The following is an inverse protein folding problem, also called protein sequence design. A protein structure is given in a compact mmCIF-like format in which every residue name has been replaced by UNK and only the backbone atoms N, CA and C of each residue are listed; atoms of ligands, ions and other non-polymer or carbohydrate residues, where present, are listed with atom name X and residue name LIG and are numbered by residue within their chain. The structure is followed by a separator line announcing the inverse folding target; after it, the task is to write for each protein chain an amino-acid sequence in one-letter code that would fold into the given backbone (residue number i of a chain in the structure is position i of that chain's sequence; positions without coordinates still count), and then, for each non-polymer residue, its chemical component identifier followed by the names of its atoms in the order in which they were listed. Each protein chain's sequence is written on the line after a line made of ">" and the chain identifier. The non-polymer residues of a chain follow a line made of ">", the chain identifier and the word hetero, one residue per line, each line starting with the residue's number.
data_IF_487966824243
#
_entry.id   IF_487966824243
#
_cell.length_a   1.000
_cell.length_b   1.000
_cell.length_c   1.000
_cell.angle_alpha   90.00
_cell.angle_beta   90.00
_cell.angle_gamma   90.00
#
_symmetry.space_group_name_H-M   'P 1'
#
loop_
_entity.id
_entity.type
_entity.pdbx_description
1 polymer ?
#
# COMPACT_ATOMS: atom_id res chain seq x y z
N UNK A 1 -39.22 -15.82 -2.55
CA UNK A 1 -39.93 -15.40 -1.55
C UNK A 1 -39.27 -14.24 -1.41
N UNK A 2 -40.15 -12.74 -2.20
CA UNK A 2 -39.54 -11.29 -2.64
C UNK A 2 -40.02 -10.79 -1.16
N UNK A 3 -39.52 -10.23 -0.09
CA UNK A 3 -39.74 -8.85 0.41
C UNK A 3 -39.44 -7.52 -0.07
N UNK A 4 -40.56 -6.91 -0.64
CA UNK A 4 -40.61 -5.62 -1.09
C UNK A 4 -40.46 -4.43 0.29
N UNK A 5 -39.19 -3.73 0.23
CA UNK A 5 -39.30 -2.88 1.25
C UNK A 5 -39.67 -1.33 0.38
N UNK A 6 -40.07 -0.55 1.28
CA UNK A 6 -40.15 0.74 0.68
C UNK A 6 -38.82 1.18 0.06
N UNK A 7 -38.96 2.12 -1.59
CA UNK A 7 -37.86 2.45 -1.67
C UNK A 7 -36.66 3.62 -0.98
N UNK A 8 -35.80 3.42 -1.38
CA UNK A 8 -34.86 4.44 -0.47
C UNK A 8 -34.00 5.41 -1.46
N UNK A 9 -34.48 6.50 -1.71
CA UNK A 9 -33.76 7.25 -2.68
C UNK A 9 -32.25 7.56 -2.81
N UNK A 10 -31.70 6.66 -1.64
CA UNK A 10 -29.84 7.03 -1.42
C UNK A 10 -29.45 6.03 -2.24
N UNK A 11 -30.21 5.41 -2.64
CA UNK A 11 -29.59 3.53 -3.25
C UNK A 11 -30.70 2.48 -4.46
N UNK A 12 -30.35 2.30 -5.36
CA UNK A 12 -30.88 1.19 -5.53
C UNK A 12 -30.87 0.07 -5.57
N UNK A 13 -32.12 -0.96 -5.29
CA UNK A 13 -32.39 -2.21 -4.69
C UNK A 13 -33.06 -2.54 -5.52
N UNK A 14 -31.82 -4.12 -6.06
CA UNK A 14 -32.15 -4.69 -7.24
C UNK A 14 -33.19 -6.19 -6.36
N UNK A 15 -33.82 -6.72 -6.35
CA UNK A 15 -34.41 -7.60 -5.66
C UNK A 15 -34.56 -8.86 -6.62
N UNK A 16 -34.11 -9.96 -6.20
CA UNK A 16 -33.90 -11.08 -7.10
C UNK A 16 -34.41 -12.44 -5.90
N UNK A 17 -34.98 -13.26 -7.22
CA UNK A 17 -36.62 -14.67 -6.18
C UNK A 17 -35.07 -15.53 -6.19
N UNK A 18 -33.90 -15.56 -6.14
CA UNK A 18 -33.13 -17.01 -5.93
C UNK A 18 -31.74 -16.18 -5.83
N UNK A 19 -30.74 -17.09 -5.19
CA UNK A 19 -29.55 -17.01 -4.90
C UNK A 19 -28.46 -17.13 -6.44
N UNK A 20 -29.12 -17.57 -7.30
CA UNK A 20 -28.80 -17.69 -8.94
C UNK A 20 -28.95 -16.65 -9.43
N UNK A 21 -30.19 -16.03 -9.64
CA UNK A 21 -30.28 -14.48 -9.86
C UNK A 21 -29.42 -13.56 -9.24
N UNK A 22 -29.24 -13.32 -8.30
CA UNK A 22 -29.09 -12.28 -7.21
C UNK A 22 -27.30 -12.48 -7.56
N UNK A 23 -26.32 -13.69 -7.83
CA UNK A 23 -25.17 -13.67 -8.68
C UNK A 23 -24.90 -13.07 -9.60
N UNK A 24 -25.95 -13.97 -10.57
CA UNK A 24 -26.35 -12.70 -12.25
C UNK A 24 -26.88 -11.62 -11.97
N UNK A 25 -27.55 -11.11 -11.06
CA UNK A 25 -27.53 -9.50 -11.35
C UNK A 25 -26.00 -8.73 -10.66
N UNK A 26 -25.25 -9.40 -9.69
CA UNK A 26 -24.01 -8.99 -9.50
C UNK A 26 -22.86 -8.77 -10.84
N UNK A 27 -23.60 -9.75 -11.81
CA UNK A 27 -22.20 -10.09 -12.65
C UNK A 27 -22.54 -9.16 -13.61
N UNK A 28 -24.55 -8.48 -13.84
CA UNK A 28 -24.55 -7.35 -15.17
C UNK A 28 -24.30 -6.41 -14.23
N UNK A 29 -24.34 -6.08 -13.12
CA UNK A 29 -24.25 -4.86 -12.25
C UNK A 29 -22.95 -4.34 -12.64
N UNK A 30 -21.92 -5.13 -12.26
CA UNK A 30 -20.84 -5.13 -12.51
C UNK A 30 -19.92 -4.65 -13.94
N UNK A 31 -20.82 -5.95 -15.45
CA UNK A 31 -20.58 -5.34 -16.72
C UNK A 31 -20.88 -3.75 -16.98
N UNK A 32 -22.14 -3.32 -16.60
CA UNK A 32 -22.76 -2.08 -16.28
C UNK A 32 -21.65 -1.44 -15.91
N UNK A 33 -20.88 -1.18 -15.03
CA UNK A 33 -20.10 -0.37 -13.60
C UNK A 33 -18.89 -0.12 -14.16
N UNK A 34 -18.73 -1.52 -15.12
CA UNK A 34 -17.33 -1.74 -15.58
C UNK A 34 -15.92 -1.06 -14.73
N UNK A 35 -16.20 -1.70 -13.61
CA UNK A 35 -14.83 -1.22 -12.72
C UNK A 35 -13.72 -1.37 -12.51
N UNK A 36 -12.43 -0.03 -12.92
CA UNK A 36 -11.11 0.03 -13.02
C UNK A 36 -10.72 -1.00 -12.16
N UNK A 37 -10.95 -0.50 -10.82
CA UNK A 37 -10.38 -0.83 -9.55
C UNK A 37 -11.68 -1.73 -8.43
N UNK A 38 -11.85 -2.29 -8.31
CA UNK A 38 -12.51 -2.95 -6.74
C UNK A 38 -11.63 -3.48 -5.56
N UNK A 39 -12.50 -2.72 -4.51
CA UNK A 39 -11.76 -2.60 -3.35
C UNK A 39 -12.57 -3.01 -2.17
N UNK A 40 -12.55 -3.92 -1.59
CA UNK A 40 -13.21 -4.56 -0.44
C UNK A 40 -12.51 -4.75 0.98
N UNK A 41 -13.01 -5.55 2.15
CA UNK A 41 -11.99 -5.24 3.35
C UNK A 41 -12.18 -6.56 3.51
N UNK A 42 -11.15 -7.47 3.41
CA UNK A 42 -10.74 -9.07 3.67
C UNK A 42 -11.31 -10.11 2.78
N UNK A 43 -11.98 -8.96 1.38
CA UNK A 43 -12.36 -10.11 0.54
C UNK A 43 -11.74 -10.99 -0.24
N UNK A 44 -10.80 -11.22 -0.06
CA UNK A 44 -9.47 -12.20 -0.78
C UNK A 44 -9.60 -13.37 -0.17
N UNK A 45 -9.87 -13.08 1.46
CA UNK A 45 -10.16 -14.58 2.37
C UNK A 45 -11.44 -15.09 2.59
N UNK A 46 -12.17 -13.92 2.34
CA UNK A 46 -14.20 -14.19 2.45
C UNK A 46 -14.91 -14.27 1.12
N UNK A 47 -14.75 -13.13 1.10
CA UNK A 47 -16.20 -12.62 -0.07
C UNK A 47 -15.83 -13.50 -1.39
N UNK A 48 -14.27 -12.82 -2.04
CA UNK A 48 -14.42 -13.98 -3.56
C UNK A 48 -14.22 -15.24 -3.31
N UNK A 49 -13.37 -15.72 -2.25
CA UNK A 49 -13.37 -17.92 -2.24
C UNK A 49 -15.16 -17.71 -2.15
N UNK A 50 -16.00 -17.18 -0.98
CA UNK A 50 -17.49 -17.62 -1.01
C UNK A 50 -17.99 -17.27 -2.13
N UNK A 51 -17.69 -16.61 -2.75
CA UNK A 51 -18.78 -16.10 -4.33
C UNK A 51 -18.47 -16.77 -5.24
N UNK A 52 -17.05 -17.59 -5.67
CA UNK A 52 -16.75 -18.28 -6.73
C UNK A 52 -17.08 -19.68 -6.26
N UNK A 53 -16.85 -20.16 -5.16
CA UNK A 53 -17.46 -21.16 -4.99
C UNK A 53 -18.93 -21.80 -5.01
N UNK A 54 -19.77 -20.88 -4.03
CA UNK A 54 -21.22 -20.52 -4.72
C UNK A 54 -21.59 -20.76 -6.01
N UNK A 55 -21.07 -19.91 -6.93
CA UNK A 55 -21.28 -19.83 -8.34
C UNK A 55 -21.07 -21.14 -9.01
N UNK A 56 -19.61 -21.73 -8.82
CA UNK A 56 -19.37 -22.96 -9.11
C UNK A 56 -20.41 -24.44 -8.88
N UNK A 57 -21.26 -24.18 -7.51
CA UNK A 57 -22.22 -24.83 -7.03
C UNK A 57 -23.13 -25.03 -7.49
N UNK A 58 -23.74 -23.58 -8.03
CA UNK A 58 -24.36 -23.46 -9.01
C UNK A 58 -24.52 -23.16 -10.38
N UNK A 59 -23.64 -23.89 -11.02
CA UNK A 59 -23.13 -24.09 -12.23
C UNK A 59 -23.57 -22.61 -13.46
N UNK A 60 -22.92 -21.42 -12.37
CA UNK A 60 -22.80 -20.26 -13.22
C UNK A 60 -21.97 -19.17 -13.15
N UNK A 61 -20.54 -19.99 -13.04
CA UNK A 61 -19.57 -19.26 -12.76
C UNK A 61 -18.53 -18.80 -14.17
N UNK A 62 -18.77 -19.58 -14.99
CA UNK A 62 -18.59 -19.29 -16.42
C UNK A 62 -19.37 -18.04 -17.33
N UNK A 63 -20.29 -18.35 -16.53
CA UNK A 63 -21.38 -16.92 -17.36
C UNK A 63 -21.30 -15.93 -16.80
N UNK A 64 -21.17 -16.24 -15.02
CA UNK A 64 -20.98 -14.93 -14.13
C UNK A 64 -19.60 -14.10 -14.68
N UNK A 65 -18.18 -15.17 -14.90
CA UNK A 65 -16.89 -14.04 -15.12
C UNK A 65 -17.45 -13.91 -16.72
N UNK A 66 -17.99 -14.42 -17.19
CA UNK A 66 -18.02 -14.05 -18.86
C UNK A 66 -18.99 -12.65 -19.14
N UNK A 67 -19.94 -12.51 -18.25
CA UNK A 67 -20.44 -10.78 -18.33
C UNK A 67 -19.91 -9.77 -17.30
N UNK A 68 -18.76 -9.95 -16.65
CA UNK A 68 -17.84 -9.38 -15.78
C UNK A 68 -16.44 -9.12 -16.37
N UNK A 69 -16.26 -9.94 -17.89
CA UNK A 69 -15.15 -9.56 -17.85
C UNK A 69 -14.84 -9.52 -19.56
N UNK A 70 -14.07 -8.74 -20.37
CA UNK A 70 -13.83 -8.60 -21.41
C UNK A 70 -13.64 -9.17 -22.24
N UNK A 71 -12.99 -10.43 -21.93
CA UNK A 71 -11.78 -11.63 -22.24
C UNK A 71 -12.92 -12.64 -21.96
N UNK A 72 -13.67 -13.29 -22.96
CA UNK A 72 -14.46 -14.17 -22.65
C UNK A 72 -13.57 -15.80 -22.43
N UNK A 73 -13.93 -16.58 -20.95
CA UNK A 73 -13.07 -17.67 -20.89
C UNK A 73 -13.77 -18.91 -20.64
N UNK A 74 -13.28 -20.15 -21.25
CA UNK A 74 -13.86 -21.37 -20.71
C UNK A 74 -13.72 -21.42 -18.66
N UNK A 75 -14.82 -22.48 -18.45
CA UNK A 75 -14.61 -22.73 -16.90
C UNK A 75 -13.58 -23.09 -16.64
N UNK A 76 -12.73 -24.57 -17.47
CA UNK A 76 -11.74 -24.31 -16.74
C UNK A 76 -10.21 -23.46 -17.23
N UNK A 77 -10.57 -22.86 -18.01
CA UNK A 77 -9.29 -21.79 -17.93
C UNK A 77 -9.62 -20.75 -16.84
N UNK A 78 -11.11 -20.37 -16.53
CA UNK A 78 -11.01 -19.13 -14.69
C UNK A 78 -10.93 -20.01 -13.81
N UNK A 79 -10.73 -21.38 -13.75
CA UNK A 79 -10.74 -21.98 -12.51
C UNK A 79 -8.99 -22.22 -12.26
N UNK A 80 -8.05 -22.13 -13.39
CA UNK A 80 -6.76 -22.84 -13.59
C UNK A 80 -5.90 -21.35 -13.42
N UNK A 81 -6.46 -19.87 -14.15
CA UNK A 81 -5.53 -18.98 -14.55
C UNK A 81 -6.27 -17.64 -14.08
N UNK A 82 -7.93 -17.71 -13.41
CA UNK A 82 -8.01 -16.51 -13.46
C UNK A 82 -8.78 -16.46 -11.75
N UNK A 83 -9.19 -17.42 -11.14
CA UNK A 83 -9.10 -17.75 -9.67
C UNK A 83 -7.60 -17.96 -8.84
N UNK A 84 -7.30 -16.43 -8.52
CA UNK A 84 -5.70 -17.01 -8.04
C UNK A 84 -5.12 -16.38 -7.14
N UNK A 85 -4.58 -17.33 -6.60
CA UNK A 85 -3.89 -17.20 -5.13
C UNK A 85 -2.55 -16.18 -4.93
N UNK A 86 -2.16 -15.01 -4.38
CA UNK A 86 -1.46 -14.01 -4.67
C UNK A 86 -0.87 -14.62 -2.94
N UNK A 87 0.83 -13.87 -2.68
CA UNK A 87 1.13 -13.96 -1.14
C UNK A 87 1.41 -12.14 -0.98
N UNK A 88 1.13 -11.28 -0.39
CA UNK A 88 1.45 -10.26 -0.04
C UNK A 88 2.11 -9.82 0.94
N UNK A 89 3.28 -9.48 0.73
CA UNK A 89 4.06 -9.43 1.86
C UNK A 89 4.06 -7.97 2.36
N UNK A 90 4.11 -8.34 4.11
CA UNK A 90 3.32 -7.40 4.84
C UNK A 90 4.42 -7.60 6.28
N UNK A 91 5.39 -6.32 6.12
CA UNK A 91 6.60 -6.59 6.95
C UNK A 91 7.18 -8.23 6.81
N UNK A 92 7.29 -8.21 8.25
CA UNK A 92 7.78 -9.84 8.20
C UNK A 92 6.45 -11.15 8.45
N UNK A 93 5.47 -10.60 8.17
CA UNK A 93 4.34 -11.53 7.74
C UNK A 93 3.97 -11.97 6.29
N UNK A 94 3.25 -13.00 6.11
CA UNK A 94 2.63 -12.87 4.69
C UNK A 94 0.71 -12.89 4.59
N UNK A 95 0.46 -12.02 3.86
CA UNK A 95 -0.93 -11.81 3.79
C UNK A 95 -1.12 -12.80 2.48
N UNK A 96 -2.09 -13.94 2.70
CA UNK A 96 -2.75 -15.03 1.79
C UNK A 96 -4.06 -14.03 1.07
N UNK A 97 -3.76 -14.03 -0.34
CA UNK A 97 -5.05 -13.46 -0.85
C UNK A 97 -5.33 -14.22 -2.07
N UNK A 98 -6.87 -14.91 -1.57
CA UNK A 98 -7.46 -15.65 -2.69
C UNK A 98 -8.83 -15.09 -3.79
N UNK A 99 -8.90 -14.49 -5.21
CA UNK A 99 -9.45 -13.92 -5.41
C UNK A 99 -9.87 -13.91 -7.17
N UNK A 100 -11.01 -13.39 -7.69
CA UNK A 100 -11.28 -13.42 -8.81
C UNK A 100 -10.60 -12.29 -9.74
N UNK A 101 -9.72 -13.36 -10.40
CA UNK A 101 -8.65 -11.79 -11.29
C UNK A 101 -9.81 -11.51 -12.63
N UNK A 102 -10.04 -10.23 -12.78
CA UNK A 102 -11.28 -9.96 -14.15
C UNK A 102 -10.15 -9.04 -14.67
N UNK A 103 -9.77 -9.72 -15.91
CA UNK A 103 -9.01 -8.66 -16.90
C UNK A 103 -9.39 -7.46 -16.82
N UNK A 104 -9.27 -6.13 -17.02
CA UNK A 104 -9.09 -4.82 -17.06
C UNK A 104 -9.56 -4.07 -15.57
N UNK A 105 -9.87 -5.13 -14.47
CA UNK A 105 -9.66 -4.60 -13.15
C UNK A 105 -9.00 -4.89 -12.22
N UNK A 106 -8.72 -4.21 -11.25
CA UNK A 106 -7.78 -4.23 -10.49
C UNK A 106 -7.63 -4.55 -8.51
N UNK A 107 -8.60 -5.48 -8.26
CA UNK A 107 -8.64 -5.84 -6.84
C UNK A 107 -7.65 -5.63 -6.07
N UNK A 108 -8.07 -4.89 -5.17
CA UNK A 108 -7.25 -4.43 -3.76
C UNK A 108 -8.08 -4.75 -2.24
N UNK A 109 -7.44 -5.93 -1.89
CA UNK A 109 -7.82 -5.74 -0.67
C UNK A 109 -7.48 -4.96 0.76
N UNK A 110 -8.34 -4.21 0.87
CA UNK A 110 -8.16 -2.93 2.13
C UNK A 110 -7.11 -3.70 3.12
N UNK A 111 -7.57 -4.71 3.53
CA UNK A 111 -7.06 -5.27 4.90
C UNK A 111 -5.53 -5.13 4.65
N UNK A 112 -4.96 -6.19 4.09
CA UNK A 112 -3.44 -6.05 3.71
C UNK A 112 -2.89 -4.71 3.65
N UNK A 113 -3.56 -3.76 2.97
CA UNK A 113 -3.02 -2.12 2.58
C UNK A 113 -2.63 -1.94 4.23
N UNK A 114 -4.58 -1.80 5.21
CA UNK A 114 -3.88 -1.35 5.98
C UNK A 114 -2.62 -1.86 7.64
N UNK A 115 -3.00 -3.41 7.39
CA UNK A 115 -1.84 -4.19 8.20
C UNK A 115 -0.75 -3.35 7.40
N UNK A 116 -0.35 -3.09 6.26
CA UNK A 116 1.19 -2.21 6.24
C UNK A 116 1.41 -0.93 7.13
N UNK A 117 0.20 -0.01 7.17
CA UNK A 117 0.05 1.76 7.33
C UNK A 117 0.33 1.06 8.54
N UNK A 118 -0.54 0.31 9.37
CA UNK A 118 -0.53 0.01 10.97
C UNK A 118 0.69 -1.35 10.91
N UNK A 119 1.45 -1.31 11.12
CA UNK A 119 2.45 -2.58 11.08
C UNK A 119 2.68 -2.78 12.33
N UNK A 120 2.48 -1.77 13.77
CA UNK A 120 2.50 -2.35 14.75
C UNK A 120 1.12 -2.29 15.36
N UNK A 121 -0.16 -2.17 15.31
CA UNK A 121 -0.75 -2.64 16.01
C UNK A 121 -1.47 -4.04 15.76
N UNK A 122 -1.93 -4.86 16.89
CA UNK A 122 -2.37 -6.05 17.28
C UNK A 122 -3.61 -6.04 16.97
N UNK A 123 -4.54 -5.47 16.32
CA UNK A 123 -6.18 -5.39 15.92
C UNK A 123 -6.06 -5.65 14.38
N UNK A 124 -6.85 -5.34 13.45
CA UNK A 124 -6.92 -5.79 11.99
C UNK A 124 -8.28 -5.55 11.47
N UNK A 125 -9.11 -5.36 12.27
CA UNK A 125 -10.85 -5.29 12.16
C UNK A 125 -10.78 -4.22 10.95
N UNK A 126 -12.17 -3.72 10.61
CA UNK A 126 -12.67 -2.94 9.70
C UNK A 126 -12.89 -1.22 11.00
N UNK A 127 -13.72 -1.76 12.10
CA UNK A 127 -14.17 -1.01 13.07
C UNK A 127 -12.55 -0.82 13.73
N UNK A 128 -11.55 -1.19 13.87
CA UNK A 128 -10.31 -1.13 14.50
C UNK A 128 -9.73 0.60 13.85
N UNK A 129 -9.41 0.03 12.67
CA UNK A 129 -9.04 1.11 10.90
C UNK A 129 -10.11 2.28 11.55
N UNK A 130 -11.35 2.47 11.17
CA UNK A 130 -12.21 3.37 11.17
C UNK A 130 -11.75 4.48 12.25
N UNK A 131 -11.83 3.95 13.52
CA UNK A 131 -11.63 4.45 14.57
C UNK A 131 -9.88 4.64 15.02
N UNK A 132 -9.03 4.10 14.26
CA UNK A 132 -7.95 5.00 14.01
C UNK A 132 -7.84 6.26 13.50
N UNK A 133 -8.51 6.20 12.31
CA UNK A 133 -8.98 7.03 11.47
C UNK A 133 -9.78 8.57 11.44
N UNK A 134 -10.15 8.18 13.01
CA UNK A 134 -11.32 9.46 13.02
C UNK A 134 -12.22 9.07 12.30
N UNK A 135 -12.71 8.02 11.63
CA UNK A 135 -14.31 7.71 10.54
C UNK A 135 -15.25 7.53 11.44
N UNK A 136 -16.30 7.86 10.89
CA UNK A 136 -17.84 7.33 11.70
C UNK A 136 -17.59 6.17 12.34
N UNK A 137 -18.31 5.91 12.70
CA UNK A 137 -17.65 4.34 13.65
C UNK A 137 -18.70 3.04 12.75
N UNK A 138 -18.45 2.31 12.93
CA UNK A 138 -18.90 0.74 12.20
C UNK A 138 -20.35 0.82 13.07
N UNK A 139 -21.69 0.98 12.38
CA UNK A 139 -22.83 0.50 13.07
C UNK A 139 -22.94 -1.42 13.58
N UNK A 140 -22.48 -1.93 14.90
CA UNK A 140 -22.30 -3.17 14.74
C UNK A 140 -23.82 -3.81 14.96
N UNK A 141 -23.98 -4.54 14.00
CA UNK A 141 -24.88 -5.55 13.54
C UNK A 141 -24.92 -6.67 14.33
N UNK A 142 -24.84 -7.78 15.24
CA UNK A 142 -24.23 -8.70 15.73
C UNK A 142 -24.76 -9.83 14.95
N UNK A 143 -23.68 -11.01 14.36
CA UNK A 143 -24.22 -12.29 13.05
C UNK A 143 -25.58 -12.67 13.55
N UNK A 144 -25.28 -13.43 15.30
CA UNK A 144 -27.06 -13.47 15.42
C UNK A 144 -27.97 -12.83 15.41
N UNK A 145 -28.13 -11.47 15.20
CA UNK A 145 -28.93 -11.23 15.19
C UNK A 145 -29.50 -10.73 13.59
N UNK A 146 -28.62 -10.15 12.82
CA UNK A 146 -28.66 -10.96 11.10
C UNK A 146 -29.56 -12.36 10.93
N UNK A 147 -28.91 -13.03 11.49
CA UNK A 147 -29.62 -14.35 11.14
C UNK A 147 -30.60 -14.67 11.95
N UNK A 148 -31.34 -14.31 12.94
CA UNK A 148 -32.34 -13.96 13.66
C UNK A 148 -33.79 -13.58 12.63
N UNK A 149 -33.03 -12.61 11.67
CA UNK A 149 -33.65 -11.26 11.10
C UNK A 149 -34.16 -12.24 9.47
N UNK A 150 -33.25 -12.75 9.24
CA UNK A 150 -33.32 -13.70 7.92
C UNK A 150 -34.56 -14.83 8.54
N UNK A 151 -34.13 -15.93 9.72
CA UNK A 151 -35.31 -16.52 9.90
C UNK A 151 -36.93 -16.27 10.23
N UNK A 152 -36.85 -15.13 10.64
CA UNK A 152 -38.33 -14.43 10.31
C UNK A 152 -38.83 -13.90 9.53
N UNK A 153 -37.99 -13.22 8.43
CA UNK A 153 -37.94 -12.62 7.08
C UNK A 153 -38.67 -13.85 6.29
N UNK A 154 -38.10 -15.29 6.52
CA UNK A 154 -38.38 -16.73 5.83
C UNK A 154 -39.27 -16.86 6.62
N UNK A 155 -39.87 -16.73 7.44
CA UNK A 155 -41.48 -17.60 8.26
C UNK A 155 -42.76 -16.26 7.72
N UNK A 156 -42.64 -14.99 7.54
CA UNK A 156 -43.36 -14.20 7.76
C UNK A 156 -43.21 -12.76 6.83
N UNK A 157 -43.68 -12.25 6.33
CA UNK A 157 -43.83 -11.15 5.51
C UNK A 157 -44.64 -10.09 6.14
N UNK A 158 -43.78 -9.38 6.82
CA UNK A 158 -44.81 -7.58 7.42
C UNK A 158 -44.13 -6.47 7.37
N UNK A 159 -44.85 -5.57 8.19
CA UNK A 159 -43.47 -4.23 7.85
C UNK A 159 -42.48 -4.04 9.01
N UNK A 160 -42.62 -5.19 10.11
CA UNK A 160 -41.54 -5.51 10.90
C UNK A 160 -40.27 -5.95 10.03
N UNK A 161 -40.61 -7.26 9.50
CA UNK A 161 -39.47 -8.02 9.20
C UNK A 161 -38.88 -7.18 7.55
N UNK A 162 -39.78 -6.77 6.96
CA UNK A 162 -39.18 -5.64 5.80
C UNK A 162 -38.53 -4.31 6.44
N UNK A 163 -38.39 -4.13 7.83
CA UNK A 163 -37.47 -2.72 8.43
C UNK A 163 -36.61 -3.35 8.62
N UNK A 164 -36.48 -4.53 9.63
CA UNK A 164 -35.48 -5.75 10.17
C UNK A 164 -34.53 -5.78 8.49
N UNK A 165 -34.53 -6.43 7.71
CA UNK A 165 -33.89 -6.55 6.57
C UNK A 165 -33.73 -5.34 5.92
N UNK A 166 -34.18 -4.40 6.05
CA UNK A 166 -33.71 -2.48 5.59
C UNK A 166 -32.42 -2.53 6.87
N UNK A 167 -32.48 -2.73 7.84
CA UNK A 167 -31.26 -2.71 8.68
C UNK A 167 -30.04 -3.57 8.08
N UNK A 168 -30.40 -4.60 8.41
CA UNK A 168 -29.48 -5.69 7.41
C UNK A 168 -28.37 -5.15 6.37
N UNK A 169 -29.56 -3.90 5.25
CA UNK A 169 -29.33 -3.51 3.99
C UNK A 169 -28.32 -2.35 4.18
N UNK A 170 -28.52 -1.77 5.25
CA UNK A 170 -27.97 -0.30 5.45
C UNK A 170 -26.68 -0.60 6.07
N UNK A 171 -26.58 -1.39 7.25
CA UNK A 171 -25.24 -2.14 7.74
C UNK A 171 -23.96 -2.64 6.75
N UNK A 172 -24.85 -3.22 5.42
CA UNK A 172 -23.63 -3.82 4.77
C UNK A 172 -23.59 -2.78 3.41
N UNK A 173 -24.07 -1.70 3.44
CA UNK A 173 -23.74 -0.09 2.96
C UNK A 173 -22.98 0.07 3.37
N UNK A 174 -23.18 0.71 4.50
CA UNK A 174 -21.76 1.35 5.68
C UNK A 174 -20.73 0.25 5.49
N UNK A 175 -20.56 -0.44 5.58
CA UNK A 175 -19.17 -1.63 5.60
C UNK A 175 -18.53 -1.57 4.13
N UNK A 176 -19.18 -1.83 3.41
CA UNK A 176 -18.41 -1.43 1.89
C UNK A 176 -18.02 0.19 1.82
N UNK A 177 -19.35 1.16 2.05
CA UNK A 177 -18.61 2.46 2.02
C UNK A 177 -17.08 3.19 2.47
N UNK A 178 -17.12 2.54 3.83
CA UNK A 178 -16.37 2.28 4.75
C UNK A 178 -14.76 1.66 4.13
N UNK A 179 -14.71 1.48 3.19
CA UNK A 179 -13.78 0.35 2.75
C UNK A 179 -12.97 1.78 1.88
N UNK A 180 -13.89 2.61 0.92
CA UNK A 180 -13.97 3.43 0.33
C UNK A 180 -13.49 4.74 1.26
N UNK A 181 -14.19 5.07 1.92
CA UNK A 181 -13.59 5.89 3.38
C UNK A 181 -12.06 5.72 3.74
N UNK A 182 -11.51 4.67 3.85
CA UNK A 182 -10.44 4.60 4.51
C UNK A 182 -9.34 4.27 3.67
N UNK A 183 -9.58 4.06 2.07
CA UNK A 183 -8.51 4.37 1.31
C UNK A 183 -8.33 5.61 0.83
N UNK A 184 -9.70 6.37 0.42
CA UNK A 184 -9.46 7.95 0.67
C UNK A 184 -8.75 8.99 1.44
N UNK A 185 -8.64 8.28 3.37
CA UNK A 185 -8.42 8.49 3.84
C UNK A 185 -6.60 8.99 3.81
N UNK A 186 -6.12 7.78 3.61
CA UNK A 186 -4.93 6.88 3.44
C UNK A 186 -4.23 7.69 2.44
N UNK A 187 -5.06 8.17 1.32
CA UNK A 187 -4.79 8.43 0.06
C UNK A 187 -4.12 7.00 -1.08
N UNK A 188 -4.07 5.86 -0.47
CA UNK A 188 -3.69 4.42 -0.86
C UNK A 188 -3.61 4.68 -2.55
N UNK A 189 -4.63 4.70 -3.26
CA UNK A 189 -4.05 4.34 -4.49
C UNK A 189 -3.77 5.37 -5.39
N UNK A 190 -3.66 6.67 -5.10
CA UNK A 190 -2.73 7.66 -5.50
C UNK A 190 -1.08 7.85 -4.98
N UNK A 191 -1.07 6.68 -3.81
CA UNK A 191 0.82 6.27 -3.53
C UNK A 191 0.89 5.60 -4.42
N UNK A 192 -0.43 4.27 -4.97
CA UNK A 192 0.26 3.06 -5.60
C UNK A 192 0.44 3.64 -7.12
N UNK A 193 -0.61 4.88 -7.58
CA UNK A 193 -0.32 5.60 -9.01
C UNK A 193 1.59 6.29 -9.12
N UNK A 194 1.81 7.01 -7.79
CA UNK A 194 2.98 7.61 -7.70
C UNK A 194 4.16 6.24 -7.96
N UNK A 195 4.02 5.06 -7.17
CA UNK A 195 5.12 4.75 -7.25
C UNK A 195 5.28 3.69 -8.30
N UNK A 196 3.96 3.42 -8.92
CA UNK A 196 3.88 2.56 -10.41
C UNK A 196 4.74 3.12 -11.59
N UNK A 197 4.12 4.59 -11.08
CA UNK A 197 5.05 5.19 -12.17
C UNK A 197 6.33 5.43 -12.13
N UNK A 198 6.80 5.72 -11.32
CA UNK A 198 8.25 5.78 -10.82
C UNK A 198 8.83 4.50 -10.93
N UNK A 199 8.14 3.22 -10.93
CA UNK A 199 8.84 2.06 -10.59
C UNK A 199 8.62 1.22 -12.42
N UNK A 200 7.90 2.08 -13.03
CA UNK A 200 7.07 1.30 -14.43
C UNK A 200 6.57 -0.11 -14.35
N UNK A 201 5.21 -0.21 -12.99
CA UNK A 201 5.02 -1.28 -13.19
C UNK A 201 3.42 -0.93 -13.62
N UNK A 202 2.50 -2.43 -13.63
CA UNK A 202 0.86 -2.20 -12.82
C UNK A 202 0.88 -1.92 -11.63
N UNK A 203 -0.74 -1.35 -11.50
CA UNK A 203 -1.26 -0.87 -10.32
C UNK A 203 -1.33 -2.12 -9.59
N UNK A 204 -2.13 -3.70 -10.26
CA UNK A 204 -1.71 -4.89 -9.68
C UNK A 204 -0.69 -5.00 -8.83
N UNK A 205 0.46 -4.77 -9.35
CA UNK A 205 1.91 -4.61 -8.97
C UNK A 205 2.33 -4.13 -7.88
N UNK A 206 1.67 -3.04 -8.09
CA UNK A 206 2.10 -2.10 -6.14
C UNK A 206 1.10 -2.58 -5.07
N UNK A 207 0.16 -3.25 -5.69
CA UNK A 207 -0.83 -4.32 -4.52
C UNK A 207 -0.05 -5.45 -4.15
N UNK A 208 0.23 -6.70 -4.90
CA UNK A 208 0.78 -7.84 -5.44
C UNK A 208 2.15 -7.63 -5.07
N UNK A 209 2.65 -7.32 -5.35
CA UNK A 209 4.44 -7.57 -5.26
C UNK A 209 5.34 -6.36 -4.38
N UNK A 210 6.33 -6.93 -3.64
CA UNK A 210 6.80 -6.17 -2.26
C UNK A 210 7.76 -5.20 -3.58
N UNK A 211 8.75 -4.59 -2.74
CA UNK A 211 9.09 -3.75 -3.01
C UNK A 211 10.44 -3.82 -3.65
N UNK A 212 11.31 -4.90 -3.88
CA UNK A 212 12.49 -5.13 -4.51
C UNK A 212 11.80 -5.69 -5.93
N UNK A 213 11.00 -6.07 -6.51
CA UNK A 213 10.12 -5.48 -7.73
C UNK A 213 10.52 -4.20 -8.42
N UNK A 214 9.34 -3.49 -7.60
CA UNK A 214 10.01 -2.16 -7.89
C UNK A 214 11.10 -1.30 -8.28
N UNK A 215 12.23 -2.01 -7.06
CA UNK A 215 13.41 -1.57 -7.28
C UNK A 215 14.74 -2.00 -8.73
N UNK A 216 13.72 -3.67 -8.89
CA UNK A 216 14.25 -3.99 -10.35
C UNK A 216 13.72 -3.43 -11.35
N UNK A 217 12.65 -2.92 -11.56
CA UNK A 217 12.04 -2.72 -12.91
C UNK A 217 12.82 -1.34 -12.51
N UNK A 218 12.60 -0.71 -12.14
CA UNK A 218 13.44 1.10 -11.97
C UNK A 218 14.85 0.70 -12.65
N UNK A 219 16.02 0.28 -12.09
CA UNK A 219 17.02 -0.02 -12.25
C UNK A 219 17.34 -0.84 -13.57
N UNK A 220 16.47 -1.58 -14.27
CA UNK A 220 16.37 -2.28 -15.32
C UNK A 220 16.07 -1.29 -16.43
N UNK A 221 15.06 -0.02 -16.42
CA UNK A 221 14.30 0.78 -17.31
C UNK A 221 15.35 1.96 -17.59
N UNK A 222 16.04 1.97 -16.07
CA UNK A 222 17.35 2.93 -16.32
C UNK A 222 18.98 2.24 -17.00
N UNK A 223 19.19 1.19 -16.53
CA UNK A 223 20.18 1.11 -17.16
C UNK A 223 20.21 0.50 -18.51
N UNK A 224 18.86 0.02 -19.00
CA UNK A 224 18.54 0.08 -20.99
C UNK A 224 18.73 1.39 -21.57
N UNK A 225 18.08 2.33 -20.61
CA UNK A 225 18.73 3.88 -21.14
C UNK A 225 19.99 4.26 -21.22
N UNK A 226 21.18 3.56 -20.19
CA UNK A 226 22.20 3.57 -20.08
C UNK A 226 23.32 2.76 -21.75
N UNK A 227 22.35 1.94 -22.00
CA UNK A 227 23.21 0.63 -22.78
C UNK A 227 23.48 -0.32 -22.09
N UNK A 228 23.53 -0.18 -20.77
CA UNK A 228 23.61 -1.58 -19.92
C UNK A 228 22.33 -2.69 -20.01
N UNK A 229 23.57 -3.97 -20.04
CA UNK A 229 22.91 -5.32 -20.05
C UNK A 229 22.29 -5.65 -18.25
N UNK A 230 21.19 -5.96 -18.53
CA UNK A 230 21.00 -6.54 -16.61
C UNK A 230 20.89 -8.08 -17.26
N UNK A 231 21.53 -8.90 -16.18
CA UNK A 231 21.34 -10.04 -16.17
C UNK A 231 20.04 -10.75 -15.38
N UNK A 232 18.97 -11.43 -15.77
CA UNK A 232 18.20 -12.16 -14.63
C UNK A 232 18.20 -13.29 -14.14
N UNK A 233 19.38 -13.88 -14.47
CA UNK A 233 19.66 -15.05 -14.35
C UNK A 233 20.64 -14.95 -12.68
N UNK A 234 19.61 -15.31 -11.68
CA UNK A 234 20.17 -15.50 -10.45
C UNK A 234 21.78 -16.78 -10.17
N UNK A 235 22.59 -16.04 -9.26
CA UNK A 235 23.51 -16.26 -9.57
C UNK A 235 23.64 -17.61 -8.58
N UNK A 236 23.96 -18.94 -8.70
CA UNK A 236 23.85 -20.11 -8.14
C UNK A 236 24.39 -20.32 -6.90
N UNK A 237 25.89 -19.40 -6.71
CA UNK A 237 26.22 -19.65 -5.16
C UNK A 237 25.95 -18.24 -4.53
N UNK A 238 24.62 -18.04 -3.77
CA UNK A 238 24.45 -17.45 -2.91
C UNK A 238 25.05 -17.53 -1.60
N UNK A 239 25.93 -17.11 -1.23
CA UNK A 239 26.63 -16.94 -0.21
C UNK A 239 25.77 -16.36 1.07
N UNK A 240 25.64 -17.49 2.23
CA UNK A 240 24.81 -16.91 3.48
C UNK A 240 26.07 -16.70 4.40
N UNK A 241 25.52 -15.18 4.67
CA UNK A 241 26.15 -14.34 6.12
C UNK A 241 25.39 -13.34 6.75
N UNK A 242 26.44 -12.98 7.79
CA UNK A 242 25.95 -11.67 8.50
C UNK A 242 27.33 -10.55 8.42
N UNK A 243 26.81 -9.61 7.46
CA UNK A 243 28.11 -8.45 7.19
C UNK A 243 27.69 -7.63 9.03
N UNK A 244 28.90 -7.05 8.91
CA UNK A 244 28.53 -5.94 10.30
C UNK A 244 28.09 -5.15 9.74
N UNK A 245 26.57 -4.79 10.62
CA UNK A 245 25.49 -4.01 10.89
C UNK A 245 25.99 -2.58 11.33
N UNK A 246 25.00 -1.52 11.50
CA UNK A 246 25.26 -0.05 12.32
C UNK A 246 26.01 -0.25 13.54
N UNK A 247 26.87 0.50 13.59
CA UNK A 247 27.58 0.24 15.21
C UNK A 247 26.49 1.62 16.03
N UNK A 248 26.14 1.43 16.86
CA UNK A 248 25.53 1.65 18.03
C UNK A 248 25.94 2.25 19.34
N UNK A 249 26.15 3.36 19.50
CA UNK A 249 27.33 4.09 20.34
C UNK A 249 26.29 3.78 22.00
N UNK A 250 27.19 3.23 23.04
CA UNK A 250 26.79 2.65 24.45
C UNK A 250 25.97 4.00 25.21
N UNK A 251 24.75 4.37 25.22
CA UNK A 251 24.50 5.21 25.58
C UNK A 251 24.61 5.09 27.40
N UNK A 252 24.77 6.55 28.19
CA UNK A 252 25.01 7.13 29.33
C UNK A 252 23.36 6.77 29.90
N UNK A 253 23.22 5.88 31.08
CA UNK A 253 21.82 5.52 31.47
C UNK A 253 22.01 7.19 32.29
N UNK A 254 20.38 7.28 32.37
CA UNK A 254 19.99 8.22 33.51
C UNK A 254 19.29 9.09 32.89
N UNK A 255 18.32 10.46 33.91
CA UNK A 255 17.70 11.05 33.44
C UNK A 255 18.80 12.05 33.68
N UNK A 256 18.73 13.06 32.16
CA UNK A 256 19.20 14.15 31.84
C UNK A 256 18.09 15.41 32.08
N UNK A 257 18.77 15.91 34.04
CA UNK A 257 17.76 17.27 34.10
C UNK A 257 18.66 18.51 34.04
N UNK A 258 19.97 18.61 34.18
CA UNK A 258 20.78 19.69 33.90
C UNK A 258 20.71 20.47 32.62
N UNK A 259 20.42 19.73 31.70
CA UNK A 259 20.31 20.49 30.35
C UNK A 259 19.61 19.89 29.26
N UNK A 260 19.09 20.66 28.23
CA UNK A 260 18.93 20.38 27.27
C UNK A 260 19.75 19.01 26.27
N UNK A 261 18.93 18.12 25.96
CA UNK A 261 19.58 17.13 24.70
C UNK A 261 19.34 17.54 23.13
N UNK A 262 19.91 17.65 22.70
CA UNK A 262 19.83 18.09 21.04
C UNK A 262 19.77 16.81 20.07
N UNK A 263 19.23 16.54 19.38
CA UNK A 263 19.18 15.49 18.49
C UNK A 263 19.19 15.77 17.01
N UNK A 264 21.26 15.61 16.92
CA UNK A 264 21.02 15.30 15.36
C UNK A 264 21.27 14.19 14.72
N UNK A 265 20.84 14.55 13.29
CA UNK A 265 20.31 13.33 12.81
C UNK A 265 21.04 13.26 11.05
N UNK A 266 21.25 12.65 10.19
CA UNK A 266 21.55 12.44 8.65
C UNK A 266 20.72 12.48 8.05
N UNK A 267 19.85 13.07 7.20
CA UNK A 267 19.39 13.39 5.91
C UNK A 267 19.91 11.99 4.88
N UNK A 268 19.38 11.34 4.54
CA UNK A 268 19.28 10.17 4.04
C UNK A 268 20.98 9.11 3.95
N UNK A 269 21.13 9.09 4.82
CA UNK A 269 22.79 8.95 5.35
C UNK A 269 23.27 7.85 4.01
N UNK A 270 22.41 6.78 3.66
CA UNK A 270 22.74 5.46 3.01
C UNK A 270 22.82 5.84 1.55
N UNK A 271 21.51 6.60 0.96
CA UNK A 271 21.37 6.71 -0.67
C UNK A 271 22.96 8.24 -0.80
N UNK A 272 22.83 9.07 0.34
CA UNK A 272 24.51 9.71 0.25
C UNK A 272 25.52 9.20 0.21
N UNK A 273 25.89 8.02 1.31
CA UNK A 273 26.94 7.35 0.84
C UNK A 273 26.96 7.11 -0.10
N UNK A 274 25.93 6.19 -1.00
CA UNK A 274 25.77 5.38 -2.09
C UNK A 274 26.46 6.56 -3.26
N UNK A 275 26.19 7.63 -3.69
CA UNK A 275 26.15 8.47 -4.31
C UNK A 275 27.90 9.30 -4.15
N UNK A 276 28.11 9.70 -2.62
CA UNK A 276 29.63 10.26 -2.31
C UNK A 276 30.89 9.41 -3.12
N UNK A 277 30.45 8.09 -2.22
CA UNK A 277 31.44 6.95 -2.78
C UNK A 277 31.44 5.94 -4.12
N UNK A 278 30.23 6.26 -4.97
CA UNK A 278 30.18 6.19 -6.01
C UNK A 278 30.01 4.66 -6.27
N UNK A 279 28.95 3.75 -5.21
CA UNK A 279 28.93 2.27 -5.04
C UNK A 279 27.40 1.65 -5.95
N UNK A 280 27.92 1.50 -6.97
CA UNK A 280 27.56 0.72 -8.18
C UNK A 280 27.74 -0.55 -8.56
N UNK A 281 27.18 -1.00 -8.99
CA UNK A 281 27.31 -2.65 -10.13
C UNK A 281 28.50 -2.31 -10.82
N UNK A 282 28.48 -1.65 -11.59
CA UNK A 282 28.84 -0.89 -12.71
C UNK A 282 29.63 -0.61 -12.15
N UNK A 283 30.37 0.10 -11.49
CA UNK A 283 31.58 1.13 -10.57
C UNK A 283 32.18 0.35 -10.19
N UNK A 284 31.89 -1.01 -9.10
CA UNK A 284 32.98 -1.82 -8.27
C UNK A 284 33.52 -2.86 -8.75
N UNK A 285 34.79 -2.34 -8.58
CA UNK A 285 35.81 -3.74 -9.35
C UNK A 285 36.50 -4.58 -7.87
N UNK A 286 36.34 -5.84 -8.51
CA UNK A 286 36.70 -6.69 -7.54
C UNK A 286 38.09 -7.54 -7.24
N UNK A 287 38.91 -7.15 -8.61
CA UNK A 287 40.09 -7.82 -8.66
C UNK A 287 41.38 -6.87 -8.25
N UNK A 288 42.34 -6.78 -7.88
CA UNK A 288 43.26 -5.88 -7.66
C UNK A 288 44.01 -5.91 -8.44
N UNK A 289 43.96 -6.82 -9.40
CA UNK A 289 44.87 -6.41 -10.83
C UNK A 289 43.98 -4.94 -11.64
N UNK A 290 42.71 -5.37 -12.18
CA UNK A 290 41.90 -4.78 -12.64
C UNK A 290 41.85 -2.99 -12.01
N UNK A 291 42.11 -3.20 -10.76
CA UNK A 291 42.15 -2.32 -10.08
C UNK A 291 43.81 -1.59 -10.26
N UNK A 292 44.18 -1.70 -10.39
CA UNK A 292 45.63 -1.29 -10.68
C UNK A 292 45.90 -0.51 -12.11
N UNK A 293 45.00 -1.32 -12.78
CA UNK A 293 45.14 -1.19 -14.29
C UNK A 293 44.04 0.32 -14.62
N UNK A 294 42.75 0.08 -13.77
CA UNK A 294 41.95 1.21 -14.06
C UNK A 294 43.19 3.24 -13.30
N UNK A 295 43.62 2.35 -12.26
CA UNK A 295 44.42 3.30 -11.26
C UNK A 295 45.49 3.77 -12.57
N UNK A 296 46.42 3.17 -13.16
CA UNK A 296 47.34 3.36 -13.90
C UNK A 296 46.56 4.16 -15.09
N UNK A 297 45.24 4.40 -15.32
CA UNK A 297 44.38 4.70 -16.71
C UNK A 297 43.81 6.36 -16.00
N UNK A 298 44.59 6.64 -14.84
CA UNK A 298 44.45 7.90 -14.29
C UNK A 298 43.25 8.11 -13.34
N UNK A 299 42.05 7.17 -13.36
CA UNK A 299 40.82 6.94 -12.60
C UNK A 299 41.21 6.85 -10.86
N UNK A 300 40.68 7.97 -10.43
CA UNK A 300 40.83 7.37 -8.68
C UNK A 300 39.34 6.22 -8.55
N UNK A 301 40.20 5.84 -6.95
CA UNK A 301 39.45 4.33 -6.70
C UNK A 301 39.39 4.71 -5.25
N UNK A 302 38.00 4.76 -4.30
CA UNK A 302 37.92 3.91 -3.07
C UNK A 302 38.14 2.54 -3.17
N UNK A 303 38.91 2.56 -2.00
CA UNK A 303 39.29 1.06 -1.29
C UNK A 303 38.15 0.95 -0.62
N UNK A 304 37.50 -0.68 -0.28
CA UNK A 304 36.62 -1.16 0.71
C UNK A 304 36.93 -2.13 1.15
N UNK A 305 36.98 -2.24 2.09
CA UNK A 305 37.36 -3.36 3.51
C UNK A 305 36.48 -3.88 4.56
N UNK A 306 35.92 -4.79 4.01
CA UNK A 306 35.28 -5.51 5.74
C UNK A 306 35.15 -6.68 5.84
N UNK A 307 34.80 -7.34 7.36
CA UNK A 307 35.03 -8.94 7.29
C UNK A 307 33.59 -8.97 6.58
N UNK A 308 33.28 -10.40 5.99
CA UNK A 308 32.50 -11.01 5.65
C UNK A 308 32.35 -12.63 5.60
N UNK A 309 31.98 -13.49 6.70
CA UNK A 309 32.22 -14.97 6.88
C UNK A 309 33.37 -15.15 7.65
N UNK A 310 34.31 -14.64 8.19
CA UNK A 310 35.32 -14.99 8.78
C UNK A 310 36.89 -14.18 7.99
N UNK A 311 36.45 -13.92 6.73
CA UNK A 311 37.07 -13.05 5.37
C UNK A 311 37.29 -12.16 5.07
N UNK A 312 38.21 -11.25 4.95
CA UNK A 312 38.90 -9.84 4.36
C UNK A 312 38.30 -10.18 2.89
N UNK A 313 37.14 -9.08 2.88
CA UNK A 313 36.65 -8.61 1.45
C UNK A 313 37.10 -7.36 1.01
N UNK A 314 38.16 -7.28 -0.20
CA UNK A 314 38.58 -6.04 -0.58
C UNK A 314 37.73 -5.59 -1.64
N UNK A 315 37.54 -4.38 -2.46
CA UNK A 315 36.52 -4.16 -3.39
C UNK A 315 37.64 -2.74 -3.66
N UNK A 316 37.44 -2.36 -4.83
CA UNK A 316 37.45 -1.02 -5.63
C UNK A 316 36.11 -0.12 -5.93
N UNK A 317 35.91 0.57 -5.47
CA UNK A 317 34.62 1.92 -6.45
C UNK A 317 35.64 2.61 -6.86
N UNK A 318 35.06 2.85 -8.48
CA UNK A 318 35.75 3.96 -9.24
C UNK A 318 35.03 5.28 -8.98
N UNK A 319 36.05 6.37 -8.27
CA UNK A 319 35.29 8.03 -7.83
C UNK A 319 34.73 7.93 -9.39
N UNK A 320 33.39 8.77 -9.01
CA UNK A 320 33.27 9.78 -10.01
C UNK A 320 33.39 11.34 -10.42
N UNK A 321 33.94 11.67 -9.46
CA UNK A 321 35.15 12.93 -9.25
C UNK A 321 34.18 14.58 -9.62
N UNK A 322 32.69 13.88 -9.24
CA UNK A 322 31.62 15.09 -9.57
C UNK A 322 31.45 15.40 -11.80
N UNK A 323 31.87 14.59 -12.45
CA UNK A 323 31.58 14.16 -13.35
C UNK A 323 30.83 13.13 -13.76
N UNK A 324 29.58 13.60 -14.05
CA UNK A 324 28.44 12.93 -14.45
C UNK A 324 27.79 11.62 -15.31
N UNK A 325 29.13 11.45 -16.28
CA UNK A 325 29.52 10.72 -17.60
C UNK A 325 30.43 9.72 -16.33
N UNK A 326 30.98 9.64 -15.25
CA UNK A 326 31.54 8.47 -14.31
C UNK A 326 30.62 8.23 -13.33
N UNK A 327 29.39 8.83 -13.00
CA UNK A 327 28.49 8.12 -12.31
C UNK A 327 28.36 6.70 -12.78
N UNK A 328 27.62 5.69 -11.70
CA UNK A 328 27.27 4.58 -11.71
C UNK A 328 25.85 4.50 -12.14
N UNK A 329 25.16 3.35 -12.12
CA UNK A 329 23.64 3.44 -12.74
C UNK A 329 22.79 3.81 -10.91
N UNK A 330 23.62 3.44 -9.98
CA UNK A 330 22.39 3.59 -8.37
C UNK A 330 22.93 4.98 -8.25
N UNK A 331 23.84 5.60 -8.25
CA UNK A 331 23.93 7.05 -8.23
C UNK A 331 22.80 7.92 -8.62
N UNK A 332 23.19 7.79 -10.09
CA UNK A 332 22.29 8.19 -11.43
C UNK A 332 20.65 8.36 -10.67
N UNK A 333 20.09 7.15 -10.26
CA UNK A 333 18.65 6.74 -9.90
C UNK A 333 18.91 7.39 -8.44
N UNK A 334 19.68 7.44 -7.43
CA UNK A 334 19.07 7.99 -6.12
C UNK A 334 19.06 9.55 -6.13
N UNK A 335 19.94 10.13 -7.10
CA UNK A 335 19.97 11.88 -7.08
C UNK A 335 18.46 11.72 -7.97
N UNK A 336 18.11 10.49 -9.06
CA UNK A 336 16.20 10.99 -9.41
C UNK A 336 15.54 10.96 -8.27
N UNK A 337 15.56 10.01 -7.44
CA UNK A 337 14.75 9.70 -6.08
C UNK A 337 15.04 11.00 -5.26
N UNK A 338 15.76 11.02 -4.85
CA UNK A 338 16.30 12.35 -3.79
C UNK A 338 15.66 13.78 -4.20
N UNK A 339 15.77 14.09 -6.37
CA UNK A 339 14.78 15.02 -6.63
C UNK A 339 13.55 15.00 -6.23
N UNK A 340 12.82 13.89 -6.65
CA UNK A 340 11.63 14.07 -6.33
C UNK A 340 10.98 13.78 -5.36
N UNK A 341 11.57 13.69 -4.11
CA UNK A 341 11.98 13.31 -2.58
C UNK A 341 11.45 14.68 -2.53
N UNK A 342 12.40 15.59 -2.35
CA UNK A 342 12.77 16.79 -2.04
C UNK A 342 11.17 18.26 -2.97
N UNK A 343 11.34 17.69 -4.45
CA UNK A 343 10.10 18.50 -5.19
C UNK A 343 8.81 18.12 -4.11
N UNK A 344 8.28 16.88 -4.26
CA UNK A 344 7.40 16.66 -2.86
C UNK A 344 7.02 17.49 -1.50
N UNK A 345 8.68 16.84 -1.09
CA UNK A 345 8.75 18.08 0.26
C UNK A 345 8.68 19.88 0.67
N UNK A 346 8.89 20.12 -0.74
CA UNK A 346 8.98 21.11 -1.51
C UNK A 346 7.22 21.43 -1.00
N UNK A 347 6.14 20.93 -1.98
CA UNK A 347 4.94 21.03 -1.79
C UNK A 347 3.97 20.88 -0.51
N UNK A 348 4.85 19.55 -0.44
CA UNK A 348 4.14 19.30 1.35
C UNK A 348 4.41 20.55 2.27
N UNK A 349 5.16 21.24 2.49
CA UNK A 349 5.80 22.33 3.48
C UNK A 349 4.31 23.19 3.95
N UNK A 350 3.64 23.68 3.06
CA UNK A 350 2.69 24.79 3.28
C UNK A 350 1.45 23.66 3.68
N UNK A 351 1.32 22.79 3.28
CA UNK A 351 0.18 21.75 3.78
C UNK A 351 0.10 21.13 5.10
N UNK A 352 1.47 21.03 5.50
CA UNK A 352 1.99 21.11 7.26
C UNK A 352 1.99 22.28 7.76
N UNK A 353 1.97 23.48 7.63
CA UNK A 353 1.60 24.23 8.30
C UNK A 353 0.49 24.67 8.11
N UNK A 354 -0.53 24.74 7.62
CA UNK A 354 -2.13 24.59 7.25
C UNK A 354 -2.38 23.86 8.30
N UNK A 355 -1.88 22.51 7.89
CA UNK A 355 -2.43 21.59 8.90
C UNK A 355 -1.95 21.92 10.85
N UNK A 356 -1.16 22.43 10.97
CA UNK A 356 -0.70 22.15 12.55
C UNK A 356 -1.79 23.71 12.76
N UNK A 357 -1.71 24.93 12.09
CA UNK A 357 -2.85 25.68 12.12
C UNK A 357 -3.67 25.39 12.41
N UNK A 358 -4.83 24.41 11.63
CA UNK A 358 -6.37 23.75 11.79
C UNK A 358 -6.29 23.11 13.06
N UNK A 359 -5.02 22.16 13.73
CA UNK A 359 -5.34 21.17 14.65
C UNK A 359 -4.81 22.38 16.01
N UNK A 360 -4.60 23.20 16.07
CA UNK A 360 -4.64 24.33 17.07
C UNK A 360 -5.68 25.10 17.07
N UNK A 361 -6.66 25.11 16.10
CA UNK A 361 -7.51 25.63 16.37
C UNK A 361 -8.80 24.61 17.20
N UNK A 362 -9.03 23.64 15.93
CA UNK A 362 -9.65 22.39 16.95
C UNK A 362 -9.11 21.86 18.00
N UNK A 363 -8.01 22.20 18.49
CA UNK A 363 -8.22 21.76 19.96
C UNK A 363 -8.24 22.88 21.43
N UNK A 364 -8.19 23.85 20.17
CA UNK A 364 -8.72 25.62 21.38
C UNK A 364 -10.75 25.04 21.57
N UNK A 365 -10.90 25.04 20.18
CA UNK A 365 -12.76 24.51 20.14
C UNK A 365 -13.39 23.70 21.34
N UNK A 366 -12.86 22.33 21.24
CA UNK A 366 -12.83 21.41 22.35
C UNK A 366 -13.03 21.84 23.92
N UNK A 367 -12.64 23.37 23.77
CA UNK A 367 -12.68 24.30 25.23
C UNK A 367 -13.83 24.65 25.62
N UNK A 368 -15.15 24.68 24.63
CA UNK A 368 -16.60 25.61 24.72
C UNK A 368 -16.07 26.49 24.01
N UNK A 369 -15.55 26.96 22.66
CA UNK A 369 -15.55 28.22 22.29
C UNK A 369 -16.04 27.73 20.63
N UNK A 370 -16.68 28.66 20.21
CA UNK A 370 -16.78 28.59 18.50
C UNK A 370 -15.29 28.78 17.89
N UNK A 371 -15.33 28.68 16.75
CA UNK A 371 -14.46 28.93 15.56
C UNK A 371 -13.54 29.87 15.80
N UNK A 372 -14.85 31.26 15.26
CA UNK A 372 -14.35 32.71 15.64
C UNK A 372 -13.22 32.61 16.48
N UNK A 373 -13.92 32.69 17.83
CA UNK A 373 -13.42 32.82 19.46
C UNK A 373 -12.28 32.08 18.88
N UNK A 374 -11.94 30.84 18.44
CA UNK A 374 -10.64 30.01 18.99
C UNK A 374 -9.70 30.79 18.04
N UNK A 375 -10.13 31.27 17.22
CA UNK A 375 -9.20 32.06 15.96
C UNK A 375 -8.89 33.72 16.73
N UNK A 376 -9.82 34.24 17.23
CA UNK A 376 -9.56 35.27 17.42
C UNK A 376 -8.39 35.22 18.76
N UNK A 377 -8.41 34.18 19.61
CA UNK A 377 -7.63 33.70 20.55
C UNK A 377 -6.04 33.52 20.33
N UNK A 378 -5.82 32.82 19.17
CA UNK A 378 -5.11 32.40 18.51
C UNK A 378 -4.30 33.61 17.73
N UNK A 379 -5.19 35.05 17.38
CA UNK A 379 -4.44 35.68 16.96
C UNK A 379 -3.76 36.77 17.71
N UNK A 380 -4.61 36.91 18.90
CA UNK A 380 -4.16 37.74 20.29
C UNK A 380 -2.85 37.24 20.65
N UNK A 381 -2.46 36.14 20.92
CA UNK A 381 -1.30 35.41 21.41
C UNK A 381 -0.10 35.50 20.59
N UNK A 382 -0.42 35.31 18.91
CA UNK A 382 0.42 35.87 18.34
C UNK A 382 1.06 36.75 18.38
N UNK A 383 0.42 38.09 18.48
CA UNK A 383 1.08 39.23 18.71
C UNK A 383 1.63 39.46 19.68
N UNK A 384 1.46 39.13 20.86
CA UNK A 384 2.25 38.85 22.30
C UNK A 384 3.77 38.36 22.22
N UNK A 385 3.88 37.68 20.86
CA UNK A 385 5.70 36.50 20.71
C UNK A 385 6.52 37.42 19.69
N UNK A 386 6.37 38.69 19.20
CA UNK A 386 6.94 39.14 18.10
C UNK A 386 7.84 40.22 19.06
#
# INVERSE_FOLDING_TARGET
>A
MILETKPDPRWITVICENQTNLLKAFALCWEYLAPDIQIGFNDSQYDWPFVVEKAKNLGILEWMFNHMSLEPLSIEKITKWQYQYNVIKINDANFHSKHLKIPGCVAIDVRPCFKKLYSKAEKSSLKFYLEECKLDKKVDLPIHRINKYYEKALKEINNTTAEQMREVAEYCINDALSCQRLMVKHNVINEYKEKVSISFLSLFDAHYFADGMKVKNLLASRAWGLGILNTMIPQKQTESGKYPGAYVFPPEKGLENKRPVTGLDYASLYPSLIMTYNLSPDKIILSRDHAISVARSGKKLHRIEFKFNGRDIIAWSVKHENQSEMEGLYVIVLKELLTKRNKMKKCLAPLSEKKENMELILSNIEGKQTILEAIEYILENAEEKN
#
